data_IF_646242726964
#
_entry.id   IF_646242726964
#
_cell.length_a   1.000
_cell.length_b   1.000
_cell.length_c   1.000
_cell.angle_alpha   90.00
_cell.angle_beta   90.00
_cell.angle_gamma   90.00
#
_symmetry.space_group_name_H-M   'P 1'
#
loop_
_entity.id
_entity.type
_entity.pdbx_description
1 polymer ?
#
# COMPACT_ATOMS: atom_id res chain seq x y z
N UNK A 1 -23.08 30.87 -22.01
CA UNK A 1 -21.95 30.03 -21.00
C UNK A 1 -20.70 30.05 -22.06
N UNK A 2 -19.71 30.16 -21.46
CA UNK A 2 -18.60 29.93 -22.55
C UNK A 2 -18.06 28.52 -22.34
N UNK A 3 -17.09 28.65 -23.24
CA UNK A 3 -16.26 26.80 -23.69
C UNK A 3 -15.52 26.62 -22.23
N UNK A 4 -14.53 27.76 -21.70
CA UNK A 4 -13.94 27.88 -20.96
C UNK A 4 -14.78 27.05 -19.19
N UNK A 5 -15.83 26.76 -19.30
CA UNK A 5 -16.31 27.08 -18.16
C UNK A 5 -16.89 25.24 -18.36
N UNK A 6 -17.28 24.81 -19.14
CA UNK A 6 -17.12 23.53 -19.78
C UNK A 6 -16.29 22.87 -20.03
N UNK A 7 -15.18 23.22 -20.51
CA UNK A 7 -13.48 22.77 -20.23
C UNK A 7 -13.22 22.19 -18.71
N UNK A 8 -13.45 23.52 -18.00
CA UNK A 8 -12.97 23.59 -16.28
C UNK A 8 -13.97 22.29 -16.08
N UNK A 9 -15.35 22.11 -16.09
CA UNK A 9 -15.95 21.60 -15.72
C UNK A 9 -15.97 20.25 -16.00
N UNK A 10 -15.30 19.82 -16.97
CA UNK A 10 -14.97 18.34 -17.00
C UNK A 10 -13.63 17.90 -16.92
N UNK A 11 -12.25 18.84 -16.51
CA UNK A 11 -11.45 18.90 -15.77
C UNK A 11 -11.58 18.48 -14.33
N UNK A 12 -12.39 19.37 -13.72
CA UNK A 12 -12.92 18.87 -12.53
C UNK A 12 -13.68 17.81 -12.47
N UNK A 13 -14.45 17.08 -12.94
CA UNK A 13 -14.81 15.97 -13.37
C UNK A 13 -14.30 14.91 -13.58
N UNK A 14 -12.78 15.38 -14.31
CA UNK A 14 -11.72 14.07 -14.32
C UNK A 14 -11.11 13.92 -13.16
N UNK A 15 -10.67 15.39 -12.29
CA UNK A 15 -10.04 14.89 -11.69
C UNK A 15 -11.04 14.24 -9.58
N UNK A 16 -12.28 14.38 -10.18
CA UNK A 16 -12.84 13.91 -9.21
C UNK A 16 -13.45 12.40 -9.31
N UNK A 17 -13.53 11.95 -10.58
CA UNK A 17 -13.82 10.22 -11.25
C UNK A 17 -12.10 9.51 -10.72
N UNK A 18 -10.93 9.75 -11.11
CA UNK A 18 -9.79 9.25 -11.41
C UNK A 18 -9.77 8.52 -10.00
N UNK A 19 -10.06 9.49 -8.81
CA UNK A 19 -9.79 9.05 -7.41
C UNK A 19 -10.93 7.75 -7.31
N UNK A 20 -12.13 7.56 -7.49
CA UNK A 20 -13.28 6.81 -7.77
C UNK A 20 -13.00 5.50 -8.41
N UNK A 21 -11.97 5.81 -9.44
CA UNK A 21 -11.55 4.22 -10.15
C UNK A 21 -10.45 4.07 -9.47
N UNK A 22 -9.54 4.44 -8.62
CA UNK A 22 -8.30 4.25 -8.10
C UNK A 22 -8.60 3.55 -6.27
N UNK A 23 -10.22 3.60 -5.93
CA UNK A 23 -10.51 3.19 -4.57
C UNK A 23 -10.63 1.75 -4.89
N UNK A 24 -10.64 0.93 -6.14
CA UNK A 24 -10.55 -0.12 -6.56
C UNK A 24 -9.36 -0.74 -6.77
N UNK A 25 -7.84 -0.41 -6.97
CA UNK A 25 -6.90 -0.34 -6.88
C UNK A 25 -6.79 -1.62 -5.36
N UNK A 26 -6.73 -2.54 -5.34
CA UNK A 26 -6.99 -3.16 -3.67
C UNK A 26 -5.31 -4.04 -3.91
N UNK A 27 -4.56 -4.00 -4.88
CA UNK A 27 -3.26 -4.16 -4.64
C UNK A 27 -2.75 -3.45 -5.41
N UNK A 28 -0.98 -3.28 -5.42
CA UNK A 28 -0.20 -2.71 -6.36
C UNK A 28 0.56 -3.40 -7.22
N UNK A 29 0.59 -2.91 -8.45
CA UNK A 29 1.78 -3.71 -9.40
C UNK A 29 2.98 -3.87 -9.23
N UNK A 30 3.82 -4.25 -8.77
CA UNK A 30 5.50 -4.84 -8.62
C UNK A 30 5.97 -3.91 -9.19
N UNK A 31 5.67 -3.07 -11.11
CA UNK A 31 6.01 -2.30 -11.24
C UNK A 31 5.83 -0.42 -10.96
N UNK A 32 4.73 -0.64 -10.79
CA UNK A 32 4.65 0.47 -9.79
C UNK A 32 5.22 0.87 -8.45
N UNK A 33 5.70 -0.23 -7.91
CA UNK A 33 6.43 -0.14 -6.22
C UNK A 33 8.01 0.36 -6.75
N UNK A 34 8.11 -0.81 -7.81
CA UNK A 34 9.80 -0.48 -8.45
C UNK A 34 9.64 0.88 -9.34
N UNK A 35 9.07 2.06 -10.01
CA UNK A 35 9.10 2.96 -10.13
C UNK A 35 8.87 3.53 -9.05
N UNK A 36 8.33 3.48 -7.70
CA UNK A 36 8.39 4.30 -6.45
C UNK A 36 9.84 4.34 -5.72
N UNK A 37 10.54 3.37 -5.97
CA UNK A 37 11.78 3.02 -5.21
C UNK A 37 12.76 3.76 -6.17
N UNK A 38 12.41 4.02 -7.81
CA UNK A 38 13.58 4.26 -8.52
C UNK A 38 13.32 6.24 -8.05
N UNK A 39 11.90 6.83 -7.85
CA UNK A 39 11.76 8.04 -7.54
C UNK A 39 12.66 8.15 -6.33
N UNK A 40 12.28 7.59 -5.23
CA UNK A 40 12.88 7.81 -4.04
C UNK A 40 14.94 7.48 -4.05
N UNK A 41 15.22 6.90 -5.15
CA UNK A 41 16.60 6.62 -5.22
C UNK A 41 17.32 7.88 -5.82
N UNK A 42 15.92 9.03 -6.56
CA UNK A 42 16.55 10.00 -6.92
C UNK A 42 16.97 11.49 -5.90
N UNK A 43 15.64 10.98 -5.00
CA UNK A 43 15.93 12.01 -3.58
C UNK A 43 16.61 11.76 -2.68
N UNK A 44 16.83 10.33 -2.50
CA UNK A 44 18.18 9.87 -1.03
C UNK A 44 19.26 10.11 -2.38
N UNK A 45 19.72 10.52 -3.26
CA UNK A 45 20.37 10.76 -4.16
C UNK A 45 21.33 11.96 -3.53
N UNK A 46 19.89 13.04 -3.57
CA UNK A 46 20.22 14.85 -3.56
C UNK A 46 19.74 15.08 -2.27
N UNK A 47 19.65 14.03 -1.29
CA UNK A 47 19.79 14.88 0.60
C UNK A 47 18.54 14.49 1.11
N UNK A 48 16.95 13.47 0.56
CA UNK A 48 16.45 13.47 1.45
C UNK A 48 16.28 13.14 2.82
N UNK A 49 17.89 11.66 2.87
CA UNK A 49 17.62 11.53 3.99
C UNK A 49 18.06 12.65 5.43
N UNK A 50 19.01 13.66 4.93
CA UNK A 50 19.55 14.72 5.54
C UNK A 50 18.18 15.40 5.57
N UNK A 51 17.58 16.01 4.44
CA UNK A 51 16.04 16.93 5.07
C UNK A 51 15.59 16.06 6.30
N UNK A 52 14.97 14.72 5.93
CA UNK A 52 14.16 14.44 6.72
C UNK A 52 14.63 13.71 8.30
N UNK A 53 15.85 14.05 8.43
CA UNK A 53 16.59 14.13 9.45
C UNK A 53 16.00 15.54 10.30
N UNK A 54 16.54 16.84 9.73
CA UNK A 54 15.90 17.87 10.60
C UNK A 54 14.26 18.17 10.24
N UNK A 55 13.42 17.36 10.00
CA UNK A 55 12.11 16.88 10.58
C UNK A 55 11.69 15.75 11.21
N UNK A 56 12.16 14.65 12.03
CA UNK A 56 11.97 13.51 12.40
C UNK A 56 12.94 13.02 13.07
N UNK A 57 13.51 13.00 14.34
CA UNK A 57 14.86 12.16 15.06
C UNK A 57 15.47 10.96 14.19
N UNK A 58 14.81 9.95 13.49
CA UNK A 58 14.84 8.82 12.77
C UNK A 58 14.64 9.05 11.83
N UNK A 59 14.40 10.71 10.81
CA UNK A 59 14.46 10.82 9.30
C UNK A 59 15.28 10.47 7.91
N UNK A 60 16.75 10.33 9.39
CA UNK A 60 17.16 9.95 7.74
C UNK A 60 17.73 8.19 7.69
N UNK A 61 17.18 7.32 9.26
CA UNK A 61 17.61 6.06 9.35
C UNK A 61 16.62 5.37 8.61
N UNK A 62 15.02 5.86 8.90
CA UNK A 62 13.97 5.63 8.47
C UNK A 62 14.24 5.54 6.53
N UNK A 63 14.84 6.85 6.12
CA UNK A 63 14.64 6.84 4.59
C UNK A 63 15.23 5.81 3.98
N UNK A 64 16.64 5.52 4.50
CA UNK A 64 17.11 4.55 3.66
C UNK A 64 16.96 2.47 4.45
N UNK A 65 16.42 2.58 5.61
CA UNK A 65 16.40 1.28 6.02
C UNK A 65 14.89 0.40 5.54
N UNK A 66 13.63 1.72 5.35
CA UNK A 66 12.65 1.44 4.44
C UNK A 66 12.66 1.12 3.18
N UNK A 67 13.66 1.99 2.67
CA UNK A 67 13.50 1.77 1.18
C UNK A 67 14.91 0.42 0.84
N UNK A 68 15.98 0.44 1.78
CA UNK A 68 16.67 -1.32 1.34
C UNK A 68 15.73 -2.08 1.70
N UNK A 69 14.91 -2.24 2.76
CA UNK A 69 14.01 -3.28 3.16
C UNK A 69 12.75 -3.79 1.95
N UNK A 70 12.15 -2.57 1.40
CA UNK A 70 11.32 -2.58 0.15
C UNK A 70 12.12 -3.18 -0.96
N UNK A 71 13.11 -2.94 -1.23
CA UNK A 71 13.62 -3.75 -2.35
C UNK A 71 14.03 -5.22 -2.26
N UNK A 72 14.40 -5.82 -0.59
CA UNK A 72 14.47 -6.61 -0.94
C UNK A 72 13.27 -7.84 -0.38
N UNK A 73 12.04 -7.08 -0.44
CA UNK A 73 10.52 -7.77 -0.22
C UNK A 73 9.87 -7.77 -2.05
N UNK A 74 10.92 -6.91 -2.37
CA UNK A 74 10.72 -7.06 -4.14
C UNK A 74 11.18 -8.14 -4.85
N UNK A 75 12.34 -8.33 -4.10
CA UNK A 75 13.14 -9.65 -4.97
C UNK A 75 12.67 -10.89 -4.00
N UNK A 76 12.27 -11.08 -3.07
CA UNK A 76 11.68 -12.15 -2.41
C UNK A 76 10.72 -12.59 -3.19
N UNK A 77 9.76 -11.97 -3.45
CA UNK A 77 8.63 -11.76 -4.32
C UNK A 77 8.72 -12.11 -6.23
N UNK A 78 9.78 -12.18 -6.90
CA UNK A 78 10.53 -11.88 -7.66
C UNK A 78 11.74 -11.40 -7.97
N UNK A 79 13.01 -12.72 -8.12
CA UNK A 79 13.61 -12.87 -8.79
C UNK A 79 14.69 -12.02 -9.93
N UNK A 80 13.79 -11.88 -10.48
CA UNK A 80 13.83 -10.90 -12.02
C UNK A 80 14.69 -9.79 -11.50
N UNK A 81 14.63 -9.24 -10.03
CA UNK A 81 14.87 -8.19 -9.27
C UNK A 81 16.45 -8.39 -8.53
N UNK A 82 16.25 -9.63 -8.65
CA UNK A 82 17.66 -9.59 -7.48
C UNK A 82 18.95 -8.57 -7.13
N UNK A 83 19.55 -8.87 -8.45
CA UNK A 83 21.06 -7.41 -8.42
C UNK A 83 20.36 -6.24 -8.12
N UNK A 84 19.29 -5.98 -8.93
CA UNK A 84 18.73 -4.20 -8.27
C UNK A 84 19.00 -4.20 -7.03
N UNK A 85 17.74 -4.65 -6.68
CA UNK A 85 17.41 -4.92 -5.04
C UNK A 85 19.09 -5.20 -4.12
N UNK A 86 19.65 -5.88 -4.90
CA UNK A 86 20.70 -6.29 -4.30
C UNK A 86 22.28 -5.36 -3.75
N UNK A 87 21.92 -4.72 -4.87
CA UNK A 87 22.99 -3.49 -4.87
C UNK A 87 22.68 -1.78 -4.40
N UNK A 88 21.22 -1.74 -4.27
CA UNK A 88 20.35 -0.92 -3.67
C UNK A 88 20.06 -1.18 -2.01
N UNK A 89 19.60 -2.23 -1.62
CA UNK A 89 19.65 -2.74 -0.04
C UNK A 89 21.12 -2.34 0.28
N UNK A 90 22.29 -2.55 -0.56
CA UNK A 90 24.03 -2.65 0.29
C UNK A 90 23.98 -1.03 0.03
N UNK A 91 23.52 -0.62 -0.84
CA UNK A 91 23.72 1.06 -0.89
C UNK A 91 23.42 2.07 0.37
N UNK A 92 21.90 1.14 0.60
CA UNK A 92 20.71 1.99 1.64
C UNK A 92 21.71 1.25 3.14
N UNK A 93 22.15 -0.02 3.35
CA UNK A 93 22.83 -0.47 4.31
C UNK A 93 24.23 -0.02 4.41
N UNK A 94 25.71 0.68 3.83
CA UNK A 94 26.18 1.40 4.03
C UNK A 94 25.85 3.32 4.15
N UNK A 95 24.81 3.70 4.16
CA UNK A 95 24.17 4.90 4.61
C UNK A 95 23.69 4.84 6.33
N UNK A 96 23.22 3.73 6.29
CA UNK A 96 22.69 3.54 8.26
C UNK A 96 24.58 3.24 8.73
N UNK A 97 25.30 2.44 7.78
CA UNK A 97 26.01 2.42 8.98
C UNK A 97 27.31 3.95 9.01
N UNK A 98 26.97 5.02 8.57
CA UNK A 98 27.49 5.87 7.52
C UNK A 98 27.49 6.45 9.25
N UNK A 99 28.47 7.88 9.46
CA UNK A 99 28.40 8.59 10.24
C UNK A 99 27.20 9.35 10.45
N UNK A 100 26.15 9.50 9.37
CA UNK A 100 25.41 10.28 9.32
C UNK A 100 24.21 9.51 9.77
N UNK A 101 24.48 8.16 9.33
CA UNK A 101 23.41 7.20 10.21
C UNK A 101 23.67 6.51 11.37
N UNK A 102 24.41 7.24 12.47
CA UNK A 102 24.64 6.98 13.21
C UNK A 102 24.53 8.54 14.39
N UNK A 103 24.23 9.27 13.84
CA UNK A 103 25.34 10.66 14.63
C UNK A 103 23.99 10.76 15.47
N UNK A 104 22.60 9.97 15.88
CA UNK A 104 21.65 10.92 16.48
C UNK A 104 21.24 9.37 17.93
N UNK A 105 22.31 8.23 17.41
CA UNK A 105 22.09 6.84 17.89
C UNK A 105 23.25 6.95 19.51
N UNK A 106 23.28 6.86 20.71
CA UNK A 106 23.95 6.81 21.74
C UNK A 106 24.52 5.32 21.70
N UNK A 107 25.77 5.50 21.60
CA UNK A 107 27.31 4.55 21.57
C UNK A 107 27.43 3.84 22.29
N UNK A 108 27.27 4.21 24.21
CA UNK A 108 27.05 3.89 25.33
C UNK A 108 25.90 2.82 25.26
N UNK A 109 25.39 2.94 24.80
CA UNK A 109 24.02 2.13 25.19
C UNK A 109 24.44 0.43 24.65
N UNK A 110 23.57 -0.51 25.11
CA UNK A 110 23.79 -1.71 25.43
C UNK A 110 22.56 -2.46 23.77
N UNK A 111 22.59 -3.09 22.85
CA UNK A 111 24.07 -2.81 22.24
C UNK A 111 24.47 -1.77 21.99
N UNK A 112 25.40 -0.83 21.93
CA UNK A 112 26.31 0.45 20.99
C UNK A 112 24.97 0.56 20.48
N UNK A 113 24.76 1.71 20.37
CA UNK A 113 23.50 2.79 19.26
C UNK A 113 22.46 2.64 19.55
N UNK A 114 21.76 1.37 20.64
CA UNK A 114 20.73 0.54 20.97
C UNK A 114 19.98 0.04 20.13
N UNK A 115 18.96 -0.47 20.94
CA UNK A 115 18.63 -1.97 20.26
C UNK A 115 17.36 -0.95 18.60
N UNK A 116 17.20 0.19 18.91
CA UNK A 116 16.65 0.59 17.43
C UNK A 116 17.63 0.01 16.28
N UNK A 117 18.95 0.91 16.40
CA UNK A 117 19.49 1.38 15.39
C UNK A 117 20.45 -0.23 14.63
N UNK A 118 20.45 -0.98 15.88
CA UNK A 118 21.10 -2.84 16.00
C UNK A 118 20.20 -3.45 15.32
N UNK A 119 18.99 -3.53 15.62
CA UNK A 119 17.65 -4.47 15.11
C UNK A 119 17.49 -4.02 14.15
N UNK A 120 16.87 -2.60 13.55
CA UNK A 120 16.91 -2.28 12.47
C UNK A 120 17.74 -2.33 11.36
N UNK A 121 19.12 -2.20 11.71
CA UNK A 121 20.37 -2.52 11.08
C UNK A 121 20.47 -3.87 10.56
N UNK A 122 20.29 -4.50 11.57
CA UNK A 122 20.81 -6.22 11.59
C UNK A 122 19.49 -6.59 11.00
N UNK A 123 18.25 -6.56 10.79
CA UNK A 123 16.94 -6.78 10.09
C UNK A 123 17.32 -6.71 8.80
N UNK A 124 18.03 -5.67 8.02
CA UNK A 124 18.17 -4.89 6.63
C UNK A 124 19.58 -5.95 6.47
N UNK A 125 20.56 -6.09 6.85
CA UNK A 125 21.61 -6.91 6.87
C UNK A 125 21.41 -8.09 6.31
N UNK A 126 20.62 -8.95 7.37
CA UNK A 126 19.78 -10.18 7.17
C UNK A 126 19.29 -10.59 5.79
N UNK A 127 18.77 -9.63 5.44
CA UNK A 127 17.76 -9.33 4.33
C UNK A 127 18.43 -9.16 2.77
N UNK A 128 20.07 -8.49 3.18
CA UNK A 128 21.14 -8.72 1.89
C UNK A 128 21.46 -9.78 1.86
N UNK A 129 21.70 -10.62 3.18
CA UNK A 129 22.21 -12.05 3.24
C UNK A 129 21.47 -13.10 2.61
N UNK A 130 20.24 -12.58 2.68
CA UNK A 130 19.08 -13.73 2.14
C UNK A 130 19.28 -13.82 0.61
N UNK A 131 19.71 -12.51 -0.22
CA UNK A 131 19.78 -12.45 -1.31
C UNK A 131 20.92 -12.42 -1.90
N UNK A 132 22.37 -12.42 -1.12
CA UNK A 132 23.12 -12.93 -1.80
C UNK A 132 24.00 -13.90 -1.25
N UNK A 133 23.86 -15.15 -0.48
CA UNK A 133 23.79 -16.06 0.29
C UNK A 133 25.10 -16.41 1.82
N UNK A 134 25.10 -17.14 2.34
CA UNK A 134 25.60 -16.96 3.74
C UNK A 134 27.51 -16.71 3.62
N UNK A 135 28.03 -16.74 2.73
CA UNK A 135 29.27 -16.19 2.40
C UNK A 135 29.07 -15.21 2.04
N UNK A 136 28.41 -14.04 2.06
CA UNK A 136 28.25 -12.21 2.30
C UNK A 136 29.12 -11.66 2.61
N UNK A 137 29.98 -11.15 2.46
CA UNK A 137 30.82 -10.27 3.37
C UNK A 137 30.20 -9.66 4.78
N UNK A 138 28.86 -8.90 4.68
CA UNK A 138 27.86 -8.78 5.77
C UNK A 138 27.27 -10.03 6.51
N UNK A 139 27.60 -11.04 6.65
CA UNK A 139 27.26 -12.11 7.66
C UNK A 139 28.16 -11.83 8.69
N UNK A 140 29.60 -11.82 8.58
CA UNK A 140 30.37 -11.72 9.90
C UNK A 140 30.08 -10.28 10.95
N UNK A 141 29.44 -9.02 10.03
CA UNK A 141 28.71 -8.55 11.51
C UNK A 141 27.45 -8.51 11.57
N UNK A 142 26.40 -9.03 11.35
CA UNK A 142 25.29 -9.67 11.32
C UNK A 142 25.39 -10.31 12.40
N UNK A 143 26.40 -11.47 12.44
CA UNK A 143 26.54 -12.47 13.64
C UNK A 143 26.62 -11.78 14.72
N UNK A 144 27.90 -10.54 14.71
CA UNK A 144 28.17 -10.00 16.02
C UNK A 144 27.01 -9.36 16.63
N UNK A 145 26.37 -8.54 15.39
CA UNK A 145 25.34 -7.62 16.14
C UNK A 145 23.55 -8.40 16.68
N UNK A 146 23.65 -9.69 15.94
CA UNK A 146 22.95 -10.66 16.86
C UNK A 146 23.50 -11.21 18.35
N UNK A 147 24.64 -11.32 18.39
CA UNK A 147 25.40 -12.04 19.18
C UNK A 147 25.05 -10.70 20.55
N UNK A 148 25.17 -9.68 20.44
CA UNK A 148 25.40 -8.01 21.19
C UNK A 148 23.80 -8.32 21.34
N UNK A 149 22.97 -8.08 20.47
CA UNK A 149 21.55 -8.10 20.79
C UNK A 149 21.32 -9.33 21.82
N UNK A 150 21.24 -10.74 21.01
CA UNK A 150 21.13 -11.57 22.23
C UNK A 150 21.43 -11.47 23.98
N UNK A 151 22.68 -11.47 23.93
CA UNK A 151 22.99 -11.24 25.26
C UNK A 151 22.61 -9.91 26.16
N UNK A 152 21.90 -8.81 25.24
CA UNK A 152 21.13 -7.19 26.29
C UNK A 152 19.77 -7.98 26.45
N UNK A 153 19.34 -8.86 25.29
CA UNK A 153 18.09 -9.35 26.12
C UNK A 153 18.27 -10.62 27.02
N UNK A 154 19.38 -11.30 27.32
CA UNK A 154 19.07 -12.14 28.63
C UNK A 154 19.53 -11.24 29.39
N UNK A 155 20.40 -10.09 29.76
CA UNK A 155 20.39 -9.21 30.97
C UNK A 155 19.69 -8.35 31.09
N UNK A 156 18.71 -7.41 29.93
CA UNK A 156 18.25 -6.95 30.68
C UNK A 156 16.83 -6.49 30.21
N UNK A 157 16.27 -7.65 29.74
CA UNK A 157 15.07 -8.16 29.65
C UNK A 157 14.27 -8.04 28.12
N UNK A 158 13.00 -8.11 28.12
CA UNK A 158 12.36 -7.85 26.57
C UNK A 158 12.18 -6.50 26.34
N UNK A 159 12.61 -5.39 27.10
CA UNK A 159 12.72 -4.41 26.18
C UNK A 159 13.37 -3.56 26.57
N UNK A 160 14.50 -3.37 25.43
CA UNK A 160 15.46 -3.08 25.67
C UNK A 160 15.73 -1.38 25.34
N UNK A 161 16.71 -0.87 25.67
CA UNK A 161 16.71 0.91 25.16
C UNK A 161 17.23 0.83 23.71
N UNK A 162 16.10 2.05 23.56
CA UNK A 162 15.88 2.82 21.73
C UNK A 162 16.94 3.45 21.72
N UNK A 163 16.79 4.10 22.74
CA UNK A 163 17.59 5.86 23.49
C UNK A 163 17.86 5.81 25.12
N UNK A 164 19.25 6.15 25.68
CA UNK A 164 19.10 6.31 26.90
C UNK A 164 17.75 6.84 27.89
N UNK A 165 17.53 5.82 28.49
CA UNK A 165 16.36 5.81 29.59
C UNK A 165 14.80 5.62 28.54
N UNK A 166 14.81 5.31 27.84
CA UNK A 166 13.52 5.47 26.62
C UNK A 166 13.43 3.72 26.29
N UNK A 167 12.71 2.82 26.49
CA UNK A 167 12.91 1.76 25.70
C UNK A 167 10.98 1.89 25.21
N UNK A 168 11.15 1.16 23.73
CA UNK A 168 9.88 1.03 22.75
C UNK A 168 9.86 -0.63 22.50
N UNK A 169 8.71 -1.25 22.67
CA UNK A 169 8.43 -2.40 22.62
C UNK A 169 8.71 -2.76 21.13
N UNK A 170 8.56 -2.34 20.44
CA UNK A 170 8.38 -2.17 18.65
C UNK A 170 9.68 -2.67 18.37
N UNK A 171 11.03 -1.77 18.95
CA UNK A 171 12.13 -2.14 17.95
C UNK A 171 12.76 -3.28 18.74
N UNK A 172 12.27 -3.96 19.60
CA UNK A 172 12.53 -4.69 20.47
C UNK A 172 12.29 -6.29 19.76
N UNK A 173 10.91 -5.93 18.82
CA UNK A 173 10.25 -6.87 17.89
C UNK A 173 11.31 -6.69 16.85
N UNK A 174 11.50 -5.71 16.28
CA UNK A 174 12.48 -5.65 15.17
C UNK A 174 13.51 -6.31 15.41
N UNK A 175 14.63 -6.16 16.45
CA UNK A 175 15.67 -6.83 16.94
C UNK A 175 15.44 -8.46 16.92
N UNK A 176 14.27 -8.97 17.77
CA UNK A 176 14.32 -10.26 17.53
C UNK A 176 13.80 -10.94 16.69
N UNK A 177 13.05 -10.18 15.50
CA UNK A 177 12.66 -10.59 14.01
C UNK A 177 14.37 -10.97 13.15
N UNK A 178 15.02 -9.99 13.71
CA UNK A 178 16.68 -10.36 13.05
C UNK A 178 17.31 -11.98 13.50
N UNK A 179 17.22 -11.53 14.94
CA UNK A 179 17.48 -12.68 15.61
C UNK A 179 17.10 -14.04 15.18
N UNK A 180 15.63 -14.17 15.11
CA UNK A 180 15.10 -15.07 14.41
C UNK A 180 15.35 -15.53 12.77
N UNK A 181 15.81 -14.22 12.46
CA UNK A 181 16.22 -14.86 10.44
C UNK A 181 17.57 -15.10 10.35
N UNK A 182 18.36 -14.58 11.49
CA UNK A 182 20.03 -15.38 12.01
C UNK A 182 19.71 -16.83 11.48
N UNK A 183 18.94 -17.62 12.88
CA UNK A 183 18.42 -18.70 12.59
C UNK A 183 17.72 -19.52 11.63
N UNK A 184 17.95 -19.10 10.28
CA UNK A 184 17.35 -19.49 9.41
C UNK A 184 18.44 -19.27 8.54
N UNK A 185 19.46 -18.22 8.12
CA UNK A 185 20.13 -17.92 7.17
C UNK A 185 22.37 -18.09 7.21
N UNK A 186 22.20 -17.89 8.92
CA UNK A 186 23.81 -17.53 9.00
C UNK A 186 24.80 -18.82 9.77
N UNK A 187 23.94 -19.85 9.78
CA UNK A 187 24.83 -20.45 10.18
C UNK A 187 23.56 -21.88 11.08
N UNK A 188 24.01 -22.69 12.08
CA UNK A 188 23.37 -23.76 12.97
C UNK A 188 22.24 -22.50 13.79
N UNK A 189 21.35 -22.92 14.04
CA UNK A 189 20.00 -22.08 14.71
C UNK A 189 21.02 -22.02 16.54
N UNK A 190 21.18 -20.43 17.08
CA UNK A 190 21.75 -20.02 18.69
C UNK A 190 20.77 -19.37 19.00
N UNK A 191 19.63 -18.82 18.63
CA UNK A 191 19.26 -17.77 19.62
C UNK A 191 17.92 -18.41 19.58
N UNK A 192 17.19 -19.49 19.55
CA UNK A 192 15.84 -19.78 19.78
C UNK A 192 15.32 -19.64 21.46
N UNK A 193 16.30 -20.29 22.06
CA UNK A 193 16.24 -19.98 23.66
C UNK A 193 16.15 -18.50 23.85
N UNK A 194 16.85 -17.62 23.87
CA UNK A 194 16.60 -16.15 24.25
C UNK A 194 14.93 -15.77 23.32
N UNK A 195 14.97 -15.93 22.15
CA UNK A 195 13.53 -15.94 21.59
C UNK A 195 12.14 -16.30 22.37
N UNK A 196 12.49 -17.59 22.94
CA UNK A 196 11.53 -18.23 23.47
C UNK A 196 11.18 -17.74 24.68
N UNK A 197 12.68 -17.24 26.19
CA UNK A 197 12.53 -16.39 27.28
C UNK A 197 12.12 -14.99 27.01
N UNK A 198 12.53 -14.26 25.89
CA UNK A 198 11.91 -13.08 25.62
C UNK A 198 10.47 -13.45 25.04
N UNK A 199 9.92 -14.06 24.26
CA UNK A 199 8.72 -13.85 23.97
C UNK A 199 7.33 -14.26 25.46
N UNK A 200 7.91 -15.09 26.48
CA UNK A 200 7.38 -15.61 27.58
C UNK A 200 7.35 -14.11 28.22
N UNK A 201 8.87 -13.60 28.34
CA UNK A 201 8.95 -12.72 29.13
C UNK A 201 7.98 -10.68 28.51
N UNK A 202 7.74 -11.03 27.05
CA UNK A 202 7.03 -9.88 26.38
C UNK A 202 5.81 -9.95 26.66
N UNK A 203 4.79 -11.70 26.63
CA UNK A 203 3.18 -11.72 26.95
C UNK A 203 2.96 -11.34 27.92
N UNK A 204 4.17 -11.40 29.46
CA UNK A 204 3.55 -10.72 30.68
C UNK A 204 3.33 -9.64 30.92
N UNK A 205 3.86 -8.80 29.71
CA UNK A 205 4.28 -7.00 30.24
C UNK A 205 2.93 -6.24 28.90
N UNK A 206 1.90 -7.28 28.37
CA UNK A 206 1.14 -6.73 27.64
C UNK A 206 0.08 -5.40 28.12
N UNK A 207 0.05 -4.65 27.14
CA UNK A 207 -0.97 -3.42 27.68
C UNK A 207 -2.06 -4.77 28.17
N UNK A 208 -3.07 -4.15 29.23
CA UNK A 208 -4.17 -4.80 30.15
C UNK A 208 -5.57 -4.21 29.52
N UNK A 209 -5.21 -2.86 28.40
CA UNK A 209 -6.78 -2.39 27.88
C UNK A 209 -6.64 -2.96 26.84
N UNK A 210 -6.00 -3.21 25.94
CA UNK A 210 -6.19 -4.27 24.47
C UNK A 210 -5.21 -5.76 24.53
N UNK A 211 -4.65 -6.30 25.48
CA UNK A 211 -3.90 -7.68 25.28
C UNK A 211 -2.53 -7.33 24.45
N UNK A 212 -2.23 -6.58 24.12
CA UNK A 212 -1.08 -6.15 23.12
C UNK A 212 -0.11 -5.54 23.70
N UNK A 213 1.09 -5.74 23.16
CA UNK A 213 2.38 -4.93 23.30
C UNK A 213 2.53 -3.45 23.87
N UNK A 214 3.00 -2.44 24.51
CA UNK A 214 2.66 -1.10 24.42
C UNK A 214 3.49 -0.48 23.79
N UNK A 215 2.71 0.49 23.79
CA UNK A 215 3.88 1.68 23.02
C UNK A 215 5.11 1.78 23.41
N UNK A 216 5.31 2.34 25.04
CA UNK A 216 6.47 2.70 25.46
C UNK A 216 6.65 1.60 26.84
N UNK A 217 7.24 1.50 27.19
CA UNK A 217 8.08 1.09 28.50
C UNK A 217 8.65 1.37 29.27
N UNK A 218 9.77 2.12 28.82
CA UNK A 218 10.36 3.56 29.76
C UNK A 218 10.79 4.58 29.29
N UNK A 219 10.81 5.41 30.43
CA UNK A 219 10.58 5.94 31.57
C UNK A 219 9.78 5.44 32.29
N UNK A 220 8.24 5.58 31.52
CA UNK A 220 7.05 4.93 32.01
C UNK A 220 6.15 4.10 31.13
N UNK A 221 5.46 3.15 31.12
CA UNK A 221 4.87 2.56 30.18
C UNK A 221 3.56 3.34 30.09
N UNK A 222 3.44 3.41 28.36
CA UNK A 222 2.37 3.59 27.82
C UNK A 222 1.76 2.47 27.17
N UNK A 223 -0.17 2.64 26.92
CA UNK A 223 -0.74 1.47 26.44
C UNK A 223 -0.39 1.35 24.98
N UNK A 224 -1.17 0.37 24.56
CA UNK A 224 -0.83 0.08 22.96
C UNK A 224 -1.36 1.20 21.64
N UNK A 225 -0.34 1.59 20.99
CA UNK A 225 -0.60 2.75 19.94
C UNK A 225 -0.94 2.37 18.63
N UNK A 226 -1.56 2.77 17.79
CA UNK A 226 -2.01 2.19 16.47
C UNK A 226 0.11 2.50 15.51
N UNK A 227 0.85 3.45 15.56
CA UNK A 227 2.14 3.82 15.16
C UNK A 227 2.50 2.00 15.48
N UNK A 228 2.93 2.29 16.86
CA UNK A 228 3.97 1.10 16.98
C UNK A 228 3.32 0.07 16.66
N UNK A 229 1.94 -0.54 16.97
CA UNK A 229 1.44 -1.57 16.66
C UNK A 229 0.91 -2.07 14.93
N UNK A 230 1.28 -1.21 14.11
CA UNK A 230 1.63 -1.61 12.51
C UNK A 230 2.41 -2.20 12.47
N UNK A 231 3.80 -2.16 12.99
CA UNK A 231 4.96 -2.07 12.98
C UNK A 231 5.57 -3.55 13.54
N UNK A 232 4.76 -3.56 14.70
CA UNK A 232 4.65 -5.11 15.66
C UNK A 232 4.21 -5.98 14.71
N UNK A 233 3.05 -6.00 14.16
CA UNK A 233 2.30 -7.11 13.13
C UNK A 233 2.89 -7.20 12.13
N UNK A 234 3.98 -6.26 11.26
CA UNK A 234 4.70 -6.60 10.13
C UNK A 234 5.90 -7.54 10.44
N UNK A 235 6.66 -7.73 11.41
CA UNK A 235 7.49 -8.25 11.77
C UNK A 235 7.04 -9.00 12.94
N UNK A 236 6.19 -9.38 13.69
CA UNK A 236 6.11 -10.33 14.51
C UNK A 236 5.61 -12.18 14.20
N UNK A 237 5.22 -12.12 12.81
CA UNK A 237 5.37 -13.76 12.01
C UNK A 237 6.50 -14.23 11.81
N UNK A 238 7.37 -13.39 12.22
CA UNK A 238 9.14 -13.62 11.35
C UNK A 238 9.57 -14.26 12.57
N UNK A 239 9.20 -14.22 14.35
CA UNK A 239 9.44 -14.68 15.70
C UNK A 239 8.65 -15.80 16.30
N UNK A 240 7.16 -15.57 16.08
CA UNK A 240 6.29 -16.54 16.82
C UNK A 240 5.06 -16.11 15.80
N UNK A 241 4.70 -17.45 14.75
CA UNK A 241 3.32 -16.75 13.81
C UNK A 241 2.09 -17.11 14.70
N UNK A 242 2.11 -17.78 15.82
CA UNK A 242 0.66 -18.58 16.12
C UNK A 242 0.62 -16.69 17.17
N UNK A 243 1.41 -16.25 17.85
CA UNK A 243 1.28 -15.21 18.97
C UNK A 243 1.07 -14.39 18.00
N UNK A 244 1.70 -13.90 16.85
CA UNK A 244 1.48 -12.97 15.64
C UNK A 244 -0.27 -12.68 14.97
N UNK A 245 -0.63 -14.42 15.15
CA UNK A 245 -2.03 -14.14 14.59
C UNK A 245 -2.85 -13.71 15.95
N UNK A 246 -2.82 -14.43 16.71
CA UNK A 246 -3.19 -13.75 18.83
C UNK A 246 -3.17 -12.11 18.11
N UNK A 247 -2.47 -11.58 18.48
CA UNK A 247 -2.24 -10.19 18.63
C UNK A 247 -2.41 -9.58 16.93
N UNK A 248 -2.62 -9.97 16.17
CA UNK A 248 -2.90 -9.38 14.79
C UNK A 248 -4.69 -9.15 14.66
N UNK A 249 -5.60 -10.26 15.69
CA UNK A 249 -6.47 -10.25 15.75
C UNK A 249 -7.05 -9.24 16.57
N UNK A 250 -6.21 -8.81 17.68
CA UNK A 250 -6.62 -8.07 18.63
C UNK A 250 -6.52 -6.41 18.35
N UNK A 251 -5.24 -6.10 17.31
CA UNK A 251 -5.20 -4.92 17.27
C UNK A 251 -6.18 -4.66 15.83
N UNK A 252 -6.79 -5.96 15.04
CA UNK A 252 -8.07 -5.48 14.22
C UNK A 252 -9.48 -5.37 15.22
N UNK A 253 -9.24 -5.87 15.91
CA UNK A 253 -10.54 -5.78 16.63
C UNK A 253 -10.19 -3.72 17.68
N UNK A 254 -9.10 -3.51 18.39
CA UNK A 254 -8.88 -2.48 18.71
C UNK A 254 -8.73 -1.08 17.97
N UNK A 255 -7.84 -1.00 16.78
CA UNK A 255 -7.36 -0.49 16.27
C UNK A 255 -7.73 0.20 14.75
N UNK A 256 -8.27 -0.75 14.23
CA UNK A 256 -8.68 -0.63 12.68
C UNK A 256 -10.56 -0.13 13.23
N UNK A 257 -10.48 1.92 12.27
CA UNK A 257 -11.65 1.83 11.79
C UNK A 257 -12.00 2.32 10.73
N UNK A 258 -13.18 3.06 10.84
CA UNK A 258 -13.89 3.50 9.44
C UNK A 258 -14.29 4.47 9.77
N UNK A 259 -13.90 5.80 9.83
CA UNK A 259 -14.46 7.51 10.25
C UNK A 259 -14.80 7.92 8.76
N UNK A 260 -16.31 8.41 8.75
CA UNK A 260 -17.18 8.59 7.60
C UNK A 260 -16.51 7.60 6.37
N UNK A 261 -16.71 6.58 6.77
CA UNK A 261 -16.51 5.32 5.56
C UNK A 261 -15.58 5.66 4.74
N UNK A 262 -14.11 5.97 6.11
CA UNK A 262 -12.80 5.70 5.34
C UNK A 262 -12.08 4.75 6.12
N UNK A 263 -12.00 3.31 5.33
CA UNK A 263 -10.71 2.42 6.29
C UNK A 263 -9.41 2.97 7.00
N UNK A 264 -9.07 2.77 7.92
CA UNK A 264 -7.94 3.49 8.23
C UNK A 264 -7.67 2.65 9.95
N UNK A 265 -6.52 3.23 10.69
CA UNK A 265 -5.78 2.93 11.53
C UNK A 265 -5.82 3.92 12.90
N UNK A 266 -6.72 3.54 13.60
CA UNK A 266 -6.40 4.62 15.11
C UNK A 266 -5.56 4.56 15.34
N UNK A 267 -5.14 6.04 16.47
CA UNK A 267 -3.45 6.00 17.12
C UNK A 267 -3.77 5.72 17.98
N UNK A 268 -5.20 5.14 18.76
CA UNK A 268 -5.22 5.21 19.97
C UNK A 268 -6.31 3.99 20.11
N UNK A 269 -6.75 2.56 20.93
CA UNK A 269 -7.65 2.02 21.01
C UNK A 269 -9.12 2.90 20.76
N UNK A 270 -9.90 1.87 20.36
CA UNK A 270 -11.18 2.14 20.13
C UNK A 270 -11.80 2.86 21.57
N UNK A 271 -12.48 3.84 21.88
CA UNK A 271 -12.70 3.81 23.07
C UNK A 271 -11.76 5.12 24.10
N UNK A 272 -10.65 5.15 23.05
CA UNK A 272 -9.64 6.09 23.70
C UNK A 272 -9.38 7.06 22.81
N UNK A 273 -9.07 8.41 23.08
CA UNK A 273 -8.47 9.52 22.54
C UNK A 273 -7.50 9.96 22.71
N UNK A 274 -6.66 10.97 22.10
CA UNK A 274 -5.41 11.66 22.07
C UNK A 274 -4.90 12.58 21.05
N UNK A 275 -3.77 13.14 21.15
CA UNK A 275 -3.11 13.53 20.13
C UNK A 275 -2.79 13.30 19.19
N UNK A 276 -2.15 13.76 18.12
CA UNK A 276 -0.92 13.33 17.21
C UNK A 276 0.50 13.69 17.59
N UNK A 277 1.66 13.07 16.93
CA UNK A 277 2.72 13.66 17.71
C UNK A 277 3.77 12.96 16.18
N UNK A 278 4.53 12.66 16.77
CA UNK A 278 5.78 12.84 15.82
C UNK A 278 5.56 11.55 14.88
N UNK A 279 5.17 10.06 16.03
CA UNK A 279 5.05 8.81 15.05
C UNK A 279 3.89 8.82 14.34
N UNK A 280 2.76 9.29 14.83
CA UNK A 280 1.39 9.36 14.27
C UNK A 280 1.09 10.17 13.58
N UNK A 281 1.76 11.53 13.23
CA UNK A 281 1.46 12.49 12.60
C UNK A 281 0.21 12.91 12.95
N UNK A 282 -0.55 14.53 12.11
CA UNK A 282 -1.38 14.67 12.20
C UNK A 282 -2.90 13.77 12.41
N UNK A 283 -3.54 13.41 13.53
CA UNK A 283 -4.80 12.80 13.51
C UNK A 283 -6.05 13.13 13.02
N UNK A 284 -6.48 12.44 12.06
CA UNK A 284 -7.59 12.73 11.19
C UNK A 284 -8.95 11.85 11.86
N UNK A 285 -9.61 12.23 12.93
CA UNK A 285 -10.85 12.02 13.29
C UNK A 285 -10.42 10.51 14.52
N UNK A 286 -8.53 10.68 14.91
CA UNK A 286 -8.31 10.04 15.29
C UNK A 286 -7.68 8.83 14.92
N UNK A 287 -7.64 9.04 13.47
CA UNK A 287 -6.64 7.92 12.71
C UNK A 287 -5.72 8.67 12.54
N UNK A 288 -4.67 7.94 12.22
CA UNK A 288 -2.69 8.11 12.34
C UNK A 288 -2.85 7.68 10.71
N UNK A 289 -2.16 8.51 9.57
CA UNK A 289 -1.92 8.38 8.50
C UNK A 289 -0.33 7.65 8.53
N UNK A 290 0.26 7.30 9.30
CA UNK A 290 1.69 6.20 9.20
C UNK A 290 1.21 4.62 9.84
N UNK A 291 0.54 4.96 10.80
CA UNK A 291 -0.40 3.80 10.90
C UNK A 291 -0.87 3.10 10.10
N UNK A 292 -2.07 3.80 9.22
CA UNK A 292 -2.48 3.20 8.59
C UNK A 292 -1.84 2.67 6.71
N UNK A 293 -0.68 3.46 6.45
CA UNK A 293 0.21 2.80 5.52
C UNK A 293 1.03 1.96 6.27
N UNK A 294 1.80 1.63 7.16
CA UNK A 294 1.97 0.16 7.86
C UNK A 294 1.47 -0.40 7.80
N UNK A 295 0.12 -0.12 8.36
CA UNK A 295 -0.30 -1.98 8.35
C UNK A 295 -1.09 -1.85 7.26
N UNK A 296 -0.96 -1.60 5.68
CA UNK A 296 -0.95 -2.46 4.82
C UNK A 296 0.11 -3.51 5.00
N UNK A 297 1.37 -2.76 5.20
CA UNK A 297 2.47 -4.40 4.73
C UNK A 297 1.84 -5.06 6.06
N UNK A 298 1.51 -5.19 7.34
CA UNK A 298 1.28 -6.04 8.40
C UNK A 298 0.25 -6.70 7.99
N UNK A 299 -0.43 -6.04 7.30
CA UNK A 299 -2.25 -7.03 6.72
C UNK A 299 -1.23 -8.00 5.55
N UNK A 300 -0.84 -7.52 4.43
CA UNK A 300 0.09 -8.54 3.18
C UNK A 300 0.93 -9.46 3.79
N UNK A 301 1.67 -9.25 5.04
CA UNK A 301 1.91 -10.50 5.95
C UNK A 301 1.50 -11.68 6.74
N UNK A 302 0.17 -11.10 7.03
CA UNK A 302 -0.94 -12.10 7.70
C UNK A 302 -1.99 -12.63 6.49
N UNK A 303 -1.73 -12.19 5.15
CA UNK A 303 -2.59 -12.50 4.25
C UNK A 303 -4.01 -11.64 4.11
N UNK A 304 -4.28 -11.22 5.03
CA UNK A 304 -5.83 -10.44 5.58
C UNK A 304 -6.13 -9.38 4.27
N UNK A 305 -5.95 -9.81 3.04
CA UNK A 305 -6.57 -8.98 2.00
C UNK A 305 -8.01 -8.45 2.52
N UNK A 306 -8.52 -8.48 2.86
CA UNK A 306 -9.92 -8.24 3.61
C UNK A 306 -9.58 -6.77 4.25
N UNK A 307 -8.49 -6.39 4.89
CA UNK A 307 -7.67 -5.10 5.07
C UNK A 307 -6.87 -4.32 4.43
N UNK A 308 -5.81 -4.94 3.85
CA UNK A 308 -4.57 -4.84 2.95
C UNK A 308 -5.26 -4.27 1.69
N UNK A 309 -6.46 -5.02 0.94
CA UNK A 309 -7.28 -4.00 -0.21
C UNK A 309 -7.68 -2.43 0.27
N UNK A 310 -8.65 -2.62 1.18
CA UNK A 310 -9.24 -1.30 1.44
C UNK A 310 -8.35 -0.29 1.66
N UNK A 311 -7.28 -0.28 2.56
CA UNK A 311 -6.18 0.42 2.60
C UNK A 311 -5.06 0.73 1.30
N UNK A 312 -5.54 -0.38 1.09
CA UNK A 312 -4.16 -0.09 -0.76
C UNK A 312 -5.15 1.33 -1.50
N UNK A 313 -6.37 0.50 -1.92
CA UNK A 313 -7.08 1.31 -2.50
C UNK A 313 -7.42 3.02 -2.15
N UNK A 314 -7.57 2.94 -0.47
CA UNK A 314 -7.70 4.49 -0.28
C UNK A 314 -5.94 5.47 -0.23
N UNK A 315 -4.91 4.28 -0.16
CA UNK A 315 -3.83 5.23 -0.90
C UNK A 315 -4.03 5.81 -2.28
N UNK A 316 -3.91 4.84 -3.28
CA UNK A 316 -4.53 5.01 -4.48
C UNK A 316 -5.14 6.32 -4.89
N UNK A 317 -6.74 6.28 -3.94
CA UNK A 317 -7.77 7.21 -4.39
C UNK A 317 -7.21 8.71 -3.84
N UNK A 318 -6.41 8.47 -2.63
CA UNK A 318 -6.61 9.97 -1.90
C UNK A 318 -5.08 10.52 -2.37
N UNK A 319 -3.79 9.47 -1.96
CA UNK A 319 -2.82 10.40 -2.36
C UNK A 319 -2.14 11.01 -3.65
N UNK A 320 -3.20 10.33 -4.65
CA UNK A 320 -3.16 11.30 -6.10
C UNK A 320 -1.91 10.64 -6.84
N UNK A 321 -1.24 9.35 -6.85
CA UNK A 321 -0.07 8.85 -7.53
C UNK A 321 -0.26 9.55 -8.86
N UNK A 322 1.13 10.23 -9.04
CA UNK A 322 1.79 10.60 -10.65
C UNK A 322 3.06 9.76 -10.77
N UNK A 323 3.37 9.43 -11.94
CA UNK A 323 4.11 8.67 -12.45
C UNK A 323 5.08 9.85 -13.67
N UNK A 324 5.68 9.34 -13.66
CA UNK A 324 6.81 10.15 -14.82
C UNK A 324 7.56 9.07 -15.55
N UNK A 325 8.16 8.78 -16.27
CA UNK A 325 8.89 7.86 -17.30
C UNK A 325 8.46 6.53 -16.48
N UNK A 326 9.43 6.20 -15.60
CA UNK A 326 9.58 4.38 -14.95
C UNK A 326 9.33 5.03 -13.69
N UNK A 327 9.15 6.10 -12.96
CA UNK A 327 8.75 6.22 -11.83
C UNK A 327 7.54 6.95 -11.68
N UNK A 328 7.42 6.61 -10.17
CA UNK A 328 6.07 7.18 -9.40
C UNK A 328 6.26 7.54 -8.17
N UNK A 329 5.19 8.81 -7.47
CA UNK A 329 5.31 9.15 -6.55
C UNK A 329 3.92 9.73 -5.89
N UNK A 330 3.47 10.12 -4.79
CA UNK A 330 2.24 10.49 -4.56
C UNK A 330 2.59 11.91 -4.03
N UNK A 331 0.73 12.89 -4.90
CA UNK A 331 1.60 14.04 -5.21
C UNK A 331 1.21 14.86 -3.53
N UNK A 332 0.27 14.42 -3.04
CA UNK A 332 0.26 14.68 -1.46
C UNK A 332 1.26 14.03 -0.25
N UNK A 333 2.50 13.35 -0.68
CA UNK A 333 3.19 12.82 -0.34
C UNK A 333 3.82 14.45 0.13
N UNK A 334 3.92 15.15 1.26
CA UNK A 334 4.23 16.34 1.43
C UNK A 334 5.53 16.83 2.07
N UNK A 335 6.56 15.29 2.44
CA UNK A 335 7.19 14.61 3.64
C UNK A 335 7.50 13.16 2.65
N UNK A 336 8.86 13.09 1.46
CA UNK A 336 8.90 12.08 0.82
C UNK A 336 9.32 10.38 1.80
N UNK A 337 9.80 10.65 3.31
CA UNK A 337 9.95 9.54 3.78
C UNK A 337 8.29 8.62 3.84
N UNK A 338 7.31 9.33 3.39
CA UNK A 338 5.94 8.86 3.79
C UNK A 338 5.98 8.01 2.24
N UNK A 339 6.75 8.59 1.02
CA UNK A 339 6.82 7.77 -0.05
C UNK A 339 7.40 6.13 0.45
N UNK A 340 8.85 6.28 1.25
CA UNK A 340 9.28 5.18 1.81
C UNK A 340 8.45 4.26 2.42
N UNK A 341 7.42 4.59 3.39
CA UNK A 341 7.00 4.50 4.24
C UNK A 341 5.58 3.11 3.13
N UNK A 342 5.37 4.16 2.14
CA UNK A 342 4.46 3.15 0.96
C UNK A 342 5.18 2.21 0.21
N UNK A 343 5.86 2.29 -0.35
CA UNK A 343 7.07 1.52 -0.95
C UNK A 343 6.96 0.22 -0.24
N UNK A 344 7.55 0.30 1.25
CA UNK A 344 7.77 -1.02 1.97
C UNK A 344 6.73 -1.21 2.73
N UNK A 345 5.30 -0.51 2.50
CA UNK A 345 3.97 -1.55 2.88
C UNK A 345 3.91 -2.05 1.80
N UNK A 346 3.65 -1.62 -0.03
CA UNK A 346 3.10 -2.78 -0.73
C UNK A 346 3.86 -3.26 -1.32
N UNK A 347 5.86 -3.18 -1.10
CA UNK A 347 6.57 -4.09 -1.46
C UNK A 347 6.20 -5.44 -0.73
N UNK A 348 5.77 -5.71 0.41
CA UNK A 348 5.74 -6.28 1.51
C UNK A 348 5.15 -8.02 1.32
N UNK A 349 5.81 -8.91 1.44
CA UNK A 349 4.80 -9.94 0.72
C UNK A 349 3.88 -10.64 1.53
N UNK A 350 3.15 -11.21 0.34
CA UNK A 350 1.64 -11.83 -0.02
C UNK A 350 1.30 -13.05 0.90
N UNK A 351 0.97 -13.56 2.47
CA UNK A 351 1.36 -14.69 2.44
C UNK A 351 -0.06 -15.70 1.87
N UNK A 352 0.03 -17.20 2.41
CA UNK A 352 -1.43 -17.54 2.35
C UNK A 352 -2.10 -17.84 3.75
N UNK A 353 -2.93 -17.02 3.69
CA UNK A 353 -4.26 -16.14 4.88
C UNK A 353 -4.50 -17.34 5.81
N UNK A 354 -5.00 -17.78 7.12
CA UNK A 354 -6.20 -18.00 7.41
C UNK A 354 -6.92 -16.94 7.48
N UNK A 355 -8.28 -17.26 7.29
CA UNK A 355 -9.56 -16.97 6.96
C UNK A 355 -9.89 -15.82 8.10
N UNK A 356 -9.68 -14.36 8.49
CA UNK A 356 -9.52 -13.79 8.87
C UNK A 356 -11.24 -12.46 9.07
N UNK A 357 -12.07 -12.45 9.81
CA UNK A 357 -13.68 -11.74 9.79
C UNK A 357 -13.28 -10.57 9.18
N UNK A 358 -13.81 -9.87 8.29
CA UNK A 358 -14.10 -8.96 7.41
C UNK A 358 -13.91 -7.62 8.90
N UNK A 359 -13.34 -6.82 8.59
CA UNK A 359 -12.88 -5.41 9.46
C UNK A 359 -13.58 -4.53 8.57
N UNK A 360 -13.86 -3.77 7.64
CA UNK A 360 -14.04 -3.35 6.70
C UNK A 360 -15.05 -3.75 5.75
N UNK A 361 -16.50 -2.81 5.75
CA UNK A 361 -17.22 -3.38 5.11
C UNK A 361 -17.59 -2.94 3.69
N UNK A 362 -18.39 -4.30 2.77
CA UNK A 362 -17.85 -4.61 1.32
C UNK A 362 -18.46 -2.80 0.41
N UNK A 363 -19.45 -2.48 1.13
CA UNK A 363 -19.88 -0.90 1.08
C UNK A 363 -19.20 0.34 1.37
N UNK A 364 -18.08 0.09 1.12
CA UNK A 364 -17.21 1.03 2.61
C UNK A 364 -17.13 2.82 1.31
N UNK A 365 -16.93 2.29 -0.16
CA UNK A 365 -16.71 2.97 -0.96
C UNK A 365 -17.73 3.98 -1.30
N UNK A 366 -18.81 3.05 -1.15
CA UNK A 366 -20.40 3.74 -1.31
C UNK A 366 -21.24 5.57 -1.31
N UNK A 367 -20.62 5.53 0.46
CA UNK A 367 -20.52 7.05 0.79
C UNK A 367 -20.20 7.88 -0.35
N UNK A 368 -18.70 7.54 -0.90
CA UNK A 368 -17.46 8.61 -1.68
C UNK A 368 -18.14 8.12 -3.31
N UNK A 369 -18.44 7.35 -3.29
CA UNK A 369 -18.98 7.59 -5.14
C UNK A 369 -20.32 8.11 -5.17
N UNK A 370 -21.17 8.35 -3.98
CA UNK A 370 -22.69 9.01 -3.73
C UNK A 370 -22.10 10.49 -4.12
N UNK A 371 -21.18 11.05 -2.35
CA UNK A 371 -20.24 12.13 -2.84
C UNK A 371 -19.76 12.99 -4.12
N UNK A 372 -19.00 12.01 -4.81
CA UNK A 372 -18.22 12.36 -6.21
C UNK A 372 -19.23 12.46 -7.14
N UNK A 373 -20.63 11.65 -7.09
CA UNK A 373 -21.89 11.66 -8.13
C UNK A 373 -22.71 13.01 -7.86
N UNK A 374 -22.65 13.36 -6.79
CA UNK A 374 -23.49 14.40 -6.06
C UNK A 374 -22.65 15.69 -6.50
N UNK A 375 -21.23 15.62 -6.30
CA UNK A 375 -20.35 16.92 -6.65
C UNK A 375 -20.51 17.50 -8.45
N UNK A 376 -20.03 15.86 -9.09
CA UNK A 376 -20.41 16.03 -10.48
C UNK A 376 -21.72 16.28 -11.47
N UNK A 377 -22.39 16.08 -10.57
CA UNK A 377 -23.66 16.75 -10.94
C UNK A 377 -24.63 17.83 -10.89
N UNK A 378 -23.96 18.69 -9.65
CA UNK A 378 -24.25 19.70 -9.13
C UNK A 378 -23.24 21.02 -10.42
N UNK A 379 -21.81 20.02 -10.36
CA UNK A 379 -20.68 21.08 -11.80
C UNK A 379 -21.48 20.79 -13.05
N UNK A 380 -21.92 19.89 -13.46
CA UNK A 380 -22.51 20.16 -14.72
C UNK A 380 -23.82 19.91 -14.81
N UNK A 381 -24.40 20.22 -13.85
CA UNK A 381 -25.92 20.69 -13.85
C UNK A 381 -26.27 22.47 -14.64
N UNK A 382 -25.70 23.17 -15.08
CA UNK A 382 -25.43 24.11 -15.51
C UNK A 382 -25.39 24.10 -17.34
N UNK A 383 -24.53 23.41 -17.50
CA UNK A 383 -24.33 22.71 -18.54
C UNK A 383 -25.03 21.89 -19.65
N UNK A 384 -25.75 21.22 -18.59
CA UNK A 384 -26.85 20.31 -19.37
C UNK A 384 -28.08 21.11 -19.23
N UNK A 385 -28.24 21.68 -18.56
CA UNK A 385 -29.15 22.79 -18.87
C UNK A 385 -29.40 23.70 -20.01
N UNK A 386 -27.95 24.18 -20.34
CA UNK A 386 -27.74 25.22 -21.63
C UNK A 386 -27.74 24.43 -22.99
N UNK A 387 -27.53 22.82 -22.68
CA UNK A 387 -28.02 21.91 -24.05
C UNK A 387 -29.34 21.91 -24.20
N UNK A 388 -29.92 21.13 -22.78
CA UNK A 388 -31.52 20.66 -23.14
C UNK A 388 -32.25 22.19 -23.68
N UNK A 389 -31.77 23.30 -23.22
CA UNK A 389 -32.73 24.83 -23.52
C UNK A 389 -32.70 25.38 -24.81
N UNK A 390 -31.58 24.42 -25.84
CA UNK A 390 -31.40 25.03 -26.95
C UNK A 390 -32.28 24.29 -27.91
N UNK A 391 -33.53 25.38 -28.56
CA UNK A 391 -34.67 24.67 -29.11
C UNK A 391 -34.02 24.26 -30.17
N UNK A 392 -35.16 23.00 -30.66
CA UNK A 392 -34.57 22.61 -31.88
C UNK A 392 -34.81 23.24 -32.82
N UNK A 393 -34.17 23.99 -33.96
CA UNK A 393 -33.57 24.86 -35.11
C UNK A 393 -34.86 24.12 -36.14
N UNK A 394 -36.40 24.39 -36.01
CA UNK A 394 -37.16 23.89 -36.92
C UNK A 394 -36.94 24.34 -38.27
N UNK A 395 -36.60 23.44 -38.94
CA UNK A 395 -36.05 23.71 -40.44
C UNK A 395 -37.21 23.42 -41.44
N UNK A 396 -38.45 24.08 -41.05
CA UNK A 396 -39.84 24.26 -41.84
C UNK A 396 -39.71 25.76 -42.85
N UNK A 397 -39.22 24.98 -44.67
CA UNK A 397 -39.61 26.10 -45.26
C UNK A 397 -40.48 26.39 -45.53
N UNK A 398 -40.99 27.82 -45.72
CA UNK A 398 -42.17 28.17 -45.68
C UNK A 398 -42.24 29.99 -45.86
N UNK A 399 -42.67 30.23 -46.88
CA UNK A 399 -43.48 29.60 -47.84
C UNK A 399 -43.84 31.20 -48.98
N UNK A 400 -43.57 31.07 -50.43
CA UNK A 400 -43.35 32.00 -51.17
C UNK A 400 -44.79 31.82 -52.20
N UNK A 401 -45.66 32.98 -51.60
CA UNK A 401 -47.02 32.78 -52.68
C UNK A 401 -46.90 34.31 -54.17
N UNK A 402 -45.90 34.01 -54.43
CA UNK A 402 -45.28 35.74 -55.08
C UNK A 402 -46.30 35.72 -56.67
N UNK A 403 -46.39 34.32 -57.40
CA UNK A 403 -47.55 35.04 -58.88
C UNK A 403 -48.90 33.72 -59.58
N UNK A 404 -49.84 34.61 -59.78
CA UNK A 404 -51.13 33.76 -60.48
C UNK A 404 -50.68 34.68 -62.14
N UNK A 405 -50.15 33.53 -62.72
CA UNK A 405 -50.37 34.03 -64.40
C UNK A 405 -50.95 32.92 -65.17
N UNK A 406 -52.65 33.00 -65.56
CA UNK A 406 -53.35 32.83 -66.89
C UNK A 406 -52.65 32.59 -67.89
N UNK A 407 -52.38 31.65 -68.76
CA UNK A 407 -52.14 31.22 -70.27
C UNK A 407 -52.07 30.37 -70.73
N UNK A 408 -53.30 30.15 -71.77
CA UNK A 408 -53.51 29.06 -72.27
C UNK A 408 -53.58 28.61 -73.91
N UNK A 409 -52.60 27.48 -73.87
CA UNK A 409 -52.18 26.98 -76.07
C UNK A 409 -51.47 26.21 -75.33
N UNK A 410 -51.41 24.97 -76.13
CA UNK A 410 -52.48 23.76 -76.55
C UNK A 410 -51.38 23.16 -77.61
N UNK A 411 -51.68 21.98 -77.44
CA UNK A 411 -52.09 20.46 -78.72
C UNK A 411 -50.03 19.97 -79.03
N UNK A 412 -49.68 19.14 -78.81
CA UNK A 412 -49.29 18.30 -79.76
C UNK A 412 -48.26 16.69 -79.00
N UNK A 413 -49.50 15.45 -79.91
CA UNK A 413 -48.06 14.60 -80.40
C UNK A 413 -47.65 13.79 -79.40
N UNK A 414 -47.75 12.65 -79.13
CA UNK A 414 -47.38 11.22 -79.42
C UNK A 414 -45.82 10.78 -79.17
N UNK A 415 -46.20 9.27 -78.86
CA UNK A 415 -44.90 8.47 -78.60
C UNK A 415 -44.52 7.90 -77.03
N UNK A 416 -44.60 6.97 -76.23
CA UNK A 416 -44.75 5.49 -77.13
C UNK A 416 -43.67 4.39 -76.63
N UNK A 417 -44.13 3.44 -75.92
CA UNK A 417 -42.94 2.66 -75.35
C UNK A 417 -41.87 2.93 -74.25
N UNK A 418 -41.79 1.95 -72.95
CA UNK A 418 -42.35 1.00 -72.91
C UNK A 418 -40.99 -0.27 -72.67
N UNK A 419 -40.96 -0.84 -71.34
CA UNK A 419 -39.55 -1.75 -71.18
C UNK A 419 -39.36 -1.32 -69.48
N UNK A 420 -40.00 -2.41 -68.73
CA UNK A 420 -39.81 -3.70 -68.64
C UNK A 420 -38.65 -4.10 -67.80
N UNK A 421 -37.99 -4.21 -66.65
CA UNK A 421 -36.86 -5.05 -66.21
C UNK A 421 -36.84 -5.40 -64.38
N UNK A 422 -37.23 -6.77 -64.10
CA UNK A 422 -37.23 -7.53 -63.25
C UNK A 422 -37.05 -8.46 -63.01
N UNK A 423 -36.87 -9.17 -62.20
CA UNK A 423 -36.36 -9.23 -60.60
C UNK A 423 -35.26 -10.15 -60.07
N UNK A 424 -34.74 -10.64 -58.97
CA UNK A 424 -34.51 -11.41 -58.25
C UNK A 424 -33.15 -12.39 -58.60
N UNK A 425 -32.21 -12.57 -57.36
CA UNK A 425 -31.91 -14.07 -56.34
C UNK A 425 -31.27 -13.21 -55.15
N UNK A 426 -31.31 -13.77 -54.30
CA UNK A 426 -31.88 -15.28 -53.69
C UNK A 426 -30.63 -16.13 -53.28
N UNK A 427 -30.75 -16.66 -52.26
CA UNK A 427 -30.34 -18.13 -51.48
C UNK A 427 -29.14 -17.03 -50.72
N UNK A 428 -28.70 -17.65 -49.50
CA UNK A 428 -29.25 -18.72 -48.16
C UNK A 428 -28.62 -19.36 -47.86
N UNK A 429 -27.86 -19.48 -46.47
CA UNK A 429 -27.43 -20.66 -45.84
C UNK A 429 -26.49 -21.80 -46.41
N UNK A 430 -26.04 -22.90 -45.33
CA UNK A 430 -26.48 -23.13 -43.98
C UNK A 430 -25.37 -23.78 -43.17
N UNK A 431 -25.38 -23.78 -42.12
CA UNK A 431 -24.67 -24.98 -40.96
C UNK A 431 -23.97 -26.08 -41.33
N UNK A 432 -23.30 -27.34 -40.89
CA UNK A 432 -22.84 -27.42 -39.39
C UNK A 432 -21.31 -27.71 -39.17
N UNK A 433 -20.84 -28.16 -37.80
CA UNK A 433 -21.43 -28.70 -36.69
C UNK A 433 -20.04 -29.36 -35.83
N UNK A 434 -19.83 -29.18 -34.34
CA UNK A 434 -20.34 -29.75 -33.75
C UNK A 434 -19.97 -31.17 -33.55
N UNK A 435 -19.31 -31.99 -31.96
CA UNK A 435 -19.28 -33.39 -31.68
C UNK A 435 -19.08 -33.47 -30.15
N UNK A 436 -19.43 -33.78 -29.28
CA UNK A 436 -19.38 -33.80 -28.02
C UNK A 436 -18.61 -35.57 -27.62
N UNK A 437 -18.14 -36.02 -26.77
CA UNK A 437 -18.06 -37.35 -25.76
C UNK A 437 -17.02 -37.38 -24.76
N UNK A 438 -17.32 -38.32 -23.87
CA UNK A 438 -17.27 -38.61 -22.40
C UNK A 438 -16.63 -39.68 -21.72
N UNK A 439 -16.21 -39.74 -20.96
CA UNK A 439 -15.65 -41.15 -20.00
C UNK A 439 -14.53 -41.66 -19.65
N UNK A 440 -14.11 -42.49 -18.95
CA UNK A 440 -13.81 -42.40 -17.56
C UNK A 440 -12.87 -43.47 -17.26
N UNK A 441 -11.78 -44.29 -16.25
CA UNK A 441 -12.24 -43.72 -14.06
C UNK A 441 -11.45 -44.88 -13.48
N UNK A 442 -11.60 -44.95 -12.36
CA UNK A 442 -11.50 -45.82 -11.70
C UNK A 442 -9.88 -45.58 -10.58
N UNK A 443 -9.77 -45.25 -9.45
CA UNK A 443 -9.72 -46.38 -8.00
C UNK A 443 -8.17 -46.98 -7.63
N UNK A 444 -8.12 -47.50 -6.74
CA UNK A 444 -6.58 -46.70 -5.82
C UNK A 444 -5.85 -48.28 -4.72
N UNK A 445 -4.80 -47.44 -4.32
CA UNK A 445 -4.08 -48.28 -3.20
C UNK A 445 -2.55 -47.47 -2.65
N UNK A 446 -3.31 -48.45 -1.15
CA UNK A 446 -2.38 -48.42 -0.28
C UNK A 446 -0.48 -48.39 -0.01
N UNK A 447 -0.89 -47.90 1.57
CA UNK A 447 0.59 -48.24 2.16
C UNK A 447 2.10 -47.81 1.78
N UNK A 448 3.04 -46.87 2.13
CA UNK A 448 4.73 -47.60 3.14
C UNK A 448 4.48 -46.25 3.53
#
# INVERSE_FOLDING_TARGET
MGALYVAVALVLTLLIAVPQVRLYRDEQPRADIVGQLRFLRSELGSGLGEEMQAMFPEGYFFSYALYGLAWTDIARGDTTYRDEALREARWALARLESPAGKAIFDDSLRPAHGVFYVGWSSRLRGAVIELAGPDAPETVRFVADCAALAAAFDTEGPFLEAYPGQAWPVDSVVAVAALSLHDRIAGPPRFGTVIAEWSKSARTRLDPATGLLPHRAKPVTEGARGSSQSVIQRFLPEIDTEWAQEQYRAFRGSFVDIPLGLPGVREYPRGRNGTGDVDSGPLILGVSASATVVAIGAARVHGDRALAGPLTGLGEGLGVPVGAGDTKRYAFGLLPVGDAFLAWSFAAPSTAAPSYPPVVRWWWRMPWHVLALTIVAVLLLPAIRVVIRKPRRAGIRGSDPGRRSRGSYSVATRGRRAGAGRPRTRSAAAAHGNHDGPASALSPGDNR
#
